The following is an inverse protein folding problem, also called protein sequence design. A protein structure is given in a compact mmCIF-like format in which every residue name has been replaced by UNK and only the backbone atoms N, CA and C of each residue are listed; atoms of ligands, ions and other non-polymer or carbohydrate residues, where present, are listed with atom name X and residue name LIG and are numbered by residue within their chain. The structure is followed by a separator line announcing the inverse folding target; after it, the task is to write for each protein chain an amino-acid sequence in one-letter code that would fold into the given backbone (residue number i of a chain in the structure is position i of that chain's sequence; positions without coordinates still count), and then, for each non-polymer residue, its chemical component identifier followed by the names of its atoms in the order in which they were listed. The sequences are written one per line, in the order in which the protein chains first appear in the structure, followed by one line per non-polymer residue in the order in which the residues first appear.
data_IF_206894624350
#
_entry.id   IF_206894624350
#
_cell.length_a   1.000
_cell.length_b   1.000
_cell.length_c   1.000
_cell.angle_alpha   90.00
_cell.angle_beta   90.00
_cell.angle_gamma   90.00
#
_symmetry.space_group_name_H-M   'P 1'
#
loop_
_entity.id
_entity.type
_entity.pdbx_description
1 polymer ?
#
# COMPACT_ATOMS: atom_id res chain seq x y z
N UNK A 1 -53.72 35.93 18.76
CA UNK A 1 -54.06 34.92 18.15
C UNK A 1 -52.80 34.42 18.21
N UNK A 2 -51.89 34.11 19.08
CA UNK A 2 -51.57 32.19 19.70
C UNK A 2 -51.17 31.25 18.44
N UNK A 3 -49.36 30.95 18.76
CA UNK A 3 -49.06 29.76 18.44
C UNK A 3 -48.62 29.52 16.80
N UNK A 4 -48.04 29.28 16.36
CA UNK A 4 -46.75 28.06 16.72
C UNK A 4 -45.47 28.22 16.03
N UNK A 5 -44.62 28.40 16.85
CA UNK A 5 -43.88 27.12 16.89
C UNK A 5 -42.53 27.17 16.06
N UNK A 6 -41.14 27.22 16.05
CA UNK A 6 -39.85 26.94 15.86
C UNK A 6 -39.75 25.74 14.88
N UNK A 7 -39.51 26.07 13.36
CA UNK A 7 -38.81 25.13 13.37
C UNK A 7 -37.74 25.85 12.35
N UNK A 8 -36.69 25.24 13.00
CA UNK A 8 -35.20 25.87 12.76
C UNK A 8 -34.26 25.18 13.13
N UNK A 9 -34.16 23.85 13.51
CA UNK A 9 -33.16 23.17 14.28
C UNK A 9 -33.15 22.14 13.35
N UNK A 10 -32.33 21.16 13.27
CA UNK A 10 -31.40 20.02 12.99
C UNK A 10 -31.46 19.26 11.18
N UNK A 11 -30.46 20.40 10.29
CA UNK A 11 -30.24 19.80 9.05
C UNK A 11 -28.51 20.33 9.43
N UNK A 12 -27.86 20.36 10.00
CA UNK A 12 -26.08 20.18 10.61
C UNK A 12 -25.81 19.50 11.01
N UNK A 13 -24.50 18.66 11.02
CA UNK A 13 -23.95 17.84 11.40
C UNK A 13 -24.71 16.17 10.90
N UNK A 14 -24.06 15.77 9.99
CA UNK A 14 -23.37 14.85 10.13
C UNK A 14 -22.56 14.56 8.56
N UNK A 15 -21.49 15.85 8.29
CA UNK A 15 -20.70 15.59 7.42
C UNK A 15 -18.82 15.43 8.22
N UNK A 16 -19.44 14.23 8.86
CA UNK A 16 -18.29 14.01 9.46
C UNK A 16 -17.37 13.60 8.63
N UNK A 17 -16.35 14.13 8.34
CA UNK A 17 -14.96 14.21 6.67
C UNK A 17 -14.82 12.55 7.68
N UNK A 18 -14.43 11.69 7.29
CA UNK A 18 -13.72 10.26 6.82
C UNK A 18 -12.47 10.70 7.57
N UNK A 19 -12.61 10.31 9.28
CA UNK A 19 -11.41 10.74 9.68
C UNK A 19 -10.27 9.49 9.24
N UNK A 20 -9.62 10.26 8.30
CA UNK A 20 -8.50 8.98 7.63
C UNK A 20 -7.28 9.19 8.47
N UNK A 21 -7.37 8.92 10.22
CA UNK A 21 -6.49 8.76 11.44
C UNK A 21 -6.05 7.47 12.03
N UNK A 22 -6.85 6.81 11.36
CA UNK A 22 -7.04 5.31 12.64
C UNK A 22 -6.79 4.19 11.49
N UNK A 23 -6.39 5.12 10.16
CA UNK A 23 -5.76 3.58 9.35
C UNK A 23 -4.35 3.46 9.92
N UNK A 24 -3.57 4.11 9.81
CA UNK A 24 -1.78 4.34 9.76
C UNK A 24 -1.65 4.20 11.31
N UNK A 25 -2.14 4.04 12.36
CA UNK A 25 -2.21 3.66 13.80
C UNK A 25 -1.93 2.36 13.89
N UNK A 26 -2.96 1.82 12.75
CA UNK A 26 -3.34 -0.07 13.24
C UNK A 26 -1.87 -0.47 12.57
N UNK A 27 -1.63 0.18 11.38
CA UNK A 27 -0.47 -0.12 10.32
C UNK A 27 0.66 0.05 11.01
N UNK A 28 0.87 0.52 11.64
CA UNK A 28 2.38 1.11 12.81
C UNK A 28 2.59 0.11 13.71
N UNK A 29 1.68 -0.21 14.24
CA UNK A 29 1.15 -1.01 15.71
C UNK A 29 1.54 -2.83 14.61
N UNK A 30 1.03 -2.58 13.81
CA UNK A 30 1.03 -3.92 13.31
C UNK A 30 2.77 -4.53 13.05
N UNK A 31 3.37 -3.12 11.88
CA UNK A 31 4.69 -3.41 11.68
C UNK A 31 5.60 -3.56 12.48
N UNK A 32 5.40 -2.71 14.27
CA UNK A 32 5.84 -2.92 15.29
C UNK A 32 6.15 -4.64 15.75
N UNK A 33 4.84 -5.07 16.00
CA UNK A 33 4.76 -6.39 15.84
C UNK A 33 5.37 -7.49 14.86
N UNK A 34 5.30 -6.93 13.90
CA UNK A 34 6.39 -8.07 12.84
C UNK A 34 7.37 -7.58 12.87
N UNK A 35 8.38 -6.69 13.82
CA UNK A 35 9.55 -6.63 13.40
C UNK A 35 10.33 -6.80 14.82
N UNK A 36 9.42 -6.81 15.86
CA UNK A 36 9.72 -7.87 16.98
C UNK A 36 10.04 -9.26 16.86
N UNK A 37 8.80 -10.09 16.32
CA UNK A 37 9.08 -11.10 16.10
C UNK A 37 9.46 -12.22 14.97
N UNK A 38 10.24 -11.68 14.03
CA UNK A 38 10.10 -11.82 13.00
C UNK A 38 11.80 -11.82 12.20
N UNK A 39 12.08 -13.36 11.70
CA UNK A 39 13.46 -12.87 11.01
C UNK A 39 13.18 -11.90 9.63
N UNK A 40 13.81 -10.83 9.09
CA UNK A 40 13.94 -10.59 8.05
C UNK A 40 15.19 -11.35 6.98
N UNK A 41 14.40 -11.24 6.01
CA UNK A 41 14.90 -11.75 4.80
C UNK A 41 15.08 -10.90 3.92
N UNK A 42 16.24 -10.54 3.20
CA UNK A 42 16.59 -9.48 2.35
C UNK A 42 15.74 -9.77 0.68
N UNK A 43 15.06 -8.88 0.40
CA UNK A 43 14.06 -9.07 -1.18
C UNK A 43 15.24 -8.73 -2.20
N UNK A 44 14.78 -9.52 -3.07
CA UNK A 44 15.59 -9.82 -4.30
C UNK A 44 14.59 -8.99 -5.36
N UNK A 45 13.43 -9.69 -5.34
CA UNK A 45 11.98 -9.15 -5.86
C UNK A 45 10.85 -9.41 -5.76
N UNK A 46 9.77 -8.82 -5.72
CA UNK A 46 8.30 -8.87 -5.87
C UNK A 46 7.47 -8.96 -7.01
N UNK A 47 7.04 -9.67 -7.46
CA UNK A 47 6.19 -9.51 -8.82
C UNK A 47 4.96 -9.99 -9.31
N UNK A 48 3.94 -9.14 -9.85
CA UNK A 48 2.83 -9.64 -10.04
C UNK A 48 2.94 -10.87 -11.24
N UNK A 49 2.22 -12.15 -11.12
CA UNK A 49 2.42 -12.93 -12.43
C UNK A 49 1.24 -13.15 -13.00
N UNK A 50 0.47 -12.15 -13.83
CA UNK A 50 -1.06 -12.30 -14.50
C UNK A 50 -0.84 -13.32 -15.63
N UNK A 51 -1.72 -14.41 -15.37
CA UNK A 51 -1.78 -15.44 -16.31
C UNK A 51 -2.89 -15.66 -17.37
N UNK A 52 -3.76 -14.41 -16.57
CA UNK A 52 -5.08 -14.14 -17.45
C UNK A 52 -6.34 -15.16 -17.11
N UNK A 53 -6.09 -16.26 -16.66
CA UNK A 53 -6.80 -17.37 -16.39
C UNK A 53 -7.37 -17.38 -15.14
N UNK A 54 -6.93 -16.55 -13.89
CA UNK A 54 -7.21 -16.58 -12.67
C UNK A 54 -8.13 -15.24 -12.17
N UNK A 55 -8.78 -15.59 -11.39
CA UNK A 55 -9.92 -14.59 -10.53
C UNK A 55 -8.82 -13.58 -9.93
N UNK A 56 -7.58 -14.30 -9.34
CA UNK A 56 -6.51 -13.95 -8.24
C UNK A 56 -5.36 -13.64 -8.55
N UNK A 57 -5.06 -12.41 -8.07
CA UNK A 57 -3.81 -11.96 -8.81
C UNK A 57 -2.69 -12.85 -7.85
N UNK A 58 -1.81 -13.77 -8.56
CA UNK A 58 -0.52 -14.43 -7.82
C UNK A 58 0.85 -13.29 -8.26
N UNK A 59 1.59 -13.73 -7.16
CA UNK A 59 2.70 -13.16 -7.16
C UNK A 59 3.74 -13.75 -6.53
N UNK A 60 5.15 -13.37 -7.43
CA UNK A 60 6.47 -14.17 -7.38
C UNK A 60 7.36 -13.50 -6.49
N UNK A 61 8.04 -13.89 -5.86
CA UNK A 61 8.62 -13.36 -4.78
C UNK A 61 10.28 -14.03 -4.60
N UNK A 62 11.15 -13.68 -4.66
CA UNK A 62 12.63 -13.73 -4.35
C UNK A 62 13.40 -13.19 -3.15
N UNK A 63 14.06 -13.92 -2.21
CA UNK A 63 14.75 -13.51 -1.59
C UNK A 63 15.80 -14.13 -0.78
N UNK A 64 16.68 -13.42 0.02
CA UNK A 64 17.95 -14.16 0.33
C UNK A 64 17.42 -14.80 1.59
N UNK A 65 18.01 -16.08 1.87
CA UNK A 65 18.28 -17.13 2.99
C UNK A 65 19.28 -17.56 3.09
N UNK A 66 20.43 -17.15 4.03
CA UNK A 66 21.61 -18.34 4.35
C UNK A 66 22.50 -17.65 3.08
N UNK A 67 22.55 -16.71 2.41
CA UNK A 67 23.37 -16.19 1.36
C UNK A 67 22.68 -16.94 -0.10
N UNK A 68 21.91 -17.77 0.08
CA UNK A 68 21.05 -18.63 -1.14
C UNK A 68 19.77 -17.80 -1.73
N UNK A 69 19.74 -17.45 -2.99
CA UNK A 69 17.90 -17.17 -3.50
C UNK A 69 17.01 -17.86 -3.01
N UNK A 70 16.03 -17.82 -2.70
CA UNK A 70 14.75 -18.61 -2.41
C UNK A 70 13.55 -17.90 -3.25
N UNK A 71 13.01 -18.82 -3.68
CA UNK A 71 11.73 -18.12 -4.31
C UNK A 71 10.06 -18.49 -3.41
N UNK A 72 9.35 -18.16 -3.79
CA UNK A 72 7.97 -18.59 -3.17
C UNK A 72 6.74 -17.84 -4.18
N UNK A 73 5.61 -18.29 -4.53
CA UNK A 73 4.55 -17.85 -4.96
C UNK A 73 3.50 -17.59 -3.77
N UNK A 74 2.70 -16.83 -4.08
CA UNK A 74 1.57 -16.53 -3.06
C UNK A 74 0.40 -15.83 -3.62
N UNK A 75 -0.73 -15.95 -3.92
CA UNK A 75 -2.36 -15.39 -4.01
C UNK A 75 -2.33 -14.10 -3.53
N UNK A 76 -2.92 -13.38 -3.63
CA UNK A 76 -3.23 -11.94 -3.23
C UNK A 76 -3.37 -11.86 -1.97
N UNK A 77 -4.75 -12.63 -1.69
CA UNK A 77 -5.06 -12.41 0.09
C UNK A 77 -3.70 -12.83 0.97
N UNK A 78 -2.55 -13.32 0.35
CA UNK A 78 -1.79 -13.96 1.46
C UNK A 78 -0.38 -12.74 0.76
N UNK A 79 -0.36 -12.20 0.02
CA UNK A 79 0.96 -11.19 -0.17
C UNK A 79 0.42 -9.55 0.22
N UNK A 80 1.38 -9.32 1.27
CA UNK A 80 1.16 -8.14 1.66
C UNK A 80 2.26 -7.10 1.10
N UNK A 81 1.99 -5.75 0.62
CA UNK A 81 3.26 -5.28 0.16
C UNK A 81 2.82 -3.97 1.45
N UNK A 82 3.82 -2.59 1.14
CA UNK A 82 4.33 -1.93 2.19
C UNK A 82 5.37 -0.95 1.56
N UNK A 83 4.73 0.29 1.87
CA UNK A 83 5.88 0.87 1.31
C UNK A 83 6.78 1.58 2.56
N UNK A 84 8.02 0.99 2.16
CA UNK A 84 8.84 2.47 3.47
C UNK A 84 8.93 3.69 3.47
N UNK A 85 8.96 3.85 4.33
CA UNK A 85 8.76 5.52 4.63
C UNK A 85 10.41 6.03 4.26
N UNK A 86 11.46 5.65 4.77
CA UNK A 86 12.81 5.60 4.33
C UNK A 86 13.17 4.95 3.01
N UNK A 87 13.63 6.23 2.17
CA UNK A 87 13.69 5.63 0.74
C UNK A 87 15.40 5.09 0.22
N UNK A 88 16.16 5.29 1.42
CA UNK A 88 17.25 4.42 1.43
C UNK A 88 17.51 2.92 2.15
N UNK A 89 16.29 2.66 2.91
CA UNK A 89 15.89 1.47 3.22
C UNK A 89 16.23 0.47 2.66
N UNK A 90 17.16 -0.46 2.65
CA UNK A 90 16.85 -2.12 1.90
C UNK A 90 15.57 -2.67 1.87
N UNK A 91 15.12 -2.51 0.69
CA UNK A 91 14.04 -3.97 0.57
C UNK A 91 13.66 -5.02 1.59
N UNK A 92 12.85 -5.44 1.74
CA UNK A 92 13.33 -6.48 2.74
C UNK A 92 11.37 -7.60 2.60
N UNK A 93 11.23 -8.81 3.49
CA UNK A 93 10.20 -9.47 3.62
C UNK A 93 10.29 -10.13 4.72
N UNK A 94 9.10 -10.52 5.38
CA UNK A 94 9.13 -10.94 6.83
C UNK A 94 7.94 -11.97 6.33
N UNK A 95 8.21 -13.21 7.62
CA UNK A 95 7.58 -14.45 6.91
C UNK A 95 6.89 -14.73 8.83
N UNK A 96 5.89 -14.82 9.20
CA UNK A 96 5.42 -14.69 10.58
C UNK A 96 5.35 -16.42 10.63
N UNK A 97 5.82 -17.14 11.71
CA UNK A 97 5.36 -18.33 11.67
C UNK A 97 4.40 -19.02 12.13
N UNK A 98 3.64 -18.26 12.65
CA UNK A 98 2.23 -18.95 13.23
C UNK A 98 1.35 -18.86 12.36
N UNK A 99 2.01 -17.32 11.06
CA UNK A 99 0.82 -17.50 9.24
C UNK A 99 1.93 -17.44 8.55
N UNK A 100 2.59 -18.74 8.09
CA UNK A 100 3.50 -19.22 6.91
C UNK A 100 2.49 -18.55 5.58
N UNK A 101 1.68 -18.78 5.80
CA UNK A 101 0.66 -18.00 4.41
C UNK A 101 1.15 -16.41 3.64
N UNK A 102 1.12 -16.23 5.33
CA UNK A 102 1.26 -14.35 5.12
C UNK A 102 2.49 -14.05 4.93
N UNK A 103 2.72 -13.29 3.42
CA UNK A 103 4.14 -13.09 3.14
C UNK A 103 3.82 -11.07 3.29
N UNK A 104 4.70 -10.60 3.98
CA UNK A 104 4.46 -9.14 4.12
C UNK A 104 6.03 -9.22 3.11
N UNK A 105 5.75 -7.89 2.39
CA UNK A 105 6.82 -7.49 1.34
C UNK A 105 7.09 -5.79 1.17
N UNK A 106 7.84 -5.39 2.27
CA UNK A 106 8.54 -4.16 2.45
C UNK A 106 9.38 -3.41 1.01
N UNK A 107 9.29 -2.03 0.37
CA UNK A 107 10.03 -2.08 -0.63
C UNK A 107 10.01 -0.66 -0.97
N UNK A 108 10.38 0.39 -1.72
CA UNK A 108 10.04 1.76 -2.16
C UNK A 108 9.20 1.51 -3.07
N UNK A 109 8.59 2.82 -3.05
CA UNK A 109 7.62 2.89 -4.09
C UNK A 109 8.04 2.80 -5.73
N UNK A 110 7.53 2.05 -6.91
CA UNK A 110 7.90 1.93 -8.24
C UNK A 110 7.95 3.70 -9.02
N UNK A 111 7.04 3.85 -8.07
CA UNK A 111 6.81 5.34 -8.80
C UNK A 111 6.12 6.52 -7.67
N UNK A 112 7.40 7.69 -7.94
CA UNK A 112 7.10 8.51 -7.02
C UNK A 112 6.81 10.12 -7.78
N UNK A 113 5.35 10.11 -7.42
CA UNK A 113 4.25 11.68 -8.67
C UNK A 113 4.92 12.92 -7.16
N UNK A 114 5.77 13.60 -8.15
CA UNK A 114 6.69 14.40 -6.99
C UNK A 114 5.44 16.09 -7.14
N UNK A 115 4.75 16.10 -5.47
CA UNK A 115 4.11 16.83 -5.33
C UNK A 115 4.31 18.39 -5.39
N UNK A 116 5.79 18.76 -5.80
CA UNK A 116 5.88 20.05 -5.62
C UNK A 116 6.20 21.06 -6.46
N UNK A 117 6.12 20.65 -7.83
CA UNK A 117 6.29 22.10 -8.92
C UNK A 117 4.62 21.46 -9.56
N UNK A 118 3.55 22.22 -9.75
CA UNK A 118 2.70 22.61 -10.65
C UNK A 118 3.44 22.66 -12.09
N UNK A 119 3.33 21.36 -12.85
CA UNK A 119 4.00 22.06 -14.32
C UNK A 119 3.19 22.62 -15.09
N UNK A 120 3.37 24.33 -15.33
CA UNK A 120 3.06 25.28 -16.16
C UNK A 120 3.58 24.18 -18.02
N UNK A 121 2.69 23.59 -18.65
CA UNK A 121 3.22 23.11 -19.83
C UNK A 121 2.90 23.67 -20.75
N UNK A 122 3.33 24.67 -21.54
CA UNK A 122 3.02 25.32 -23.02
C UNK A 122 3.18 24.13 -24.13
N UNK A 123 2.09 24.14 -24.70
CA UNK A 123 1.80 23.50 -26.20
C UNK A 123 2.55 24.14 -27.04
N UNK A 124 3.46 23.79 -27.46
CA UNK A 124 4.52 25.08 -28.89
C UNK A 124 3.68 24.24 -30.01
N UNK A 125 3.09 23.30 -29.98
CA UNK A 125 2.59 22.57 -31.39
C UNK A 125 1.85 22.02 -31.59
N UNK A 126 0.60 21.75 -32.16
CA UNK A 126 -0.16 20.62 -32.78
C UNK A 126 -0.43 20.62 -34.09
N UNK A 127 0.71 19.35 -34.53
CA UNK A 127 0.31 18.95 -35.56
C UNK A 127 -0.33 17.19 -35.40
N UNK A 128 -1.05 17.29 -37.00
CA UNK A 128 -2.09 16.24 -37.39
C UNK A 128 -1.06 15.38 -38.17
N UNK A 129 -0.88 14.04 -37.62
CA UNK A 129 0.03 13.31 -38.44
C UNK A 129 -1.28 12.77 -39.43
N UNK A 130 -0.98 12.96 -40.57
CA UNK A 130 -1.79 12.57 -41.76
C UNK A 130 -1.08 10.85 -42.34
#
# INVERSE_FOLDING_TARGET
MKKLLLASLAAGVLLAGCSEEKSNEKFEKEEQELSKATKKYDLVFAELIADGDKDTATYQIAYKDGGKIKYLVKDGDHYHERILKDPEAKPYMVRKPDKEKEVFVYRQPYMVYGQDESFEADVKDKSVVK
#
